data_IF_208064500473
#
_entry.id   IF_208064500473
#
_cell.length_a   1.000
_cell.length_b   1.000
_cell.length_c   1.000
_cell.angle_alpha   90.00
_cell.angle_beta   90.00
_cell.angle_gamma   90.00
#
_symmetry.space_group_name_H-M   'P 1'
#
loop_
_entity.id
_entity.type
_entity.pdbx_description
1 polymer ?
#
# COMPACT_ATOMS: atom_id res chain seq x y z
N UNK A 1 20.56 7.06 15.07
CA UNK A 1 19.79 8.24 13.72
C UNK A 1 19.68 7.06 12.77
N UNK A 2 18.50 6.60 13.01
CA UNK A 2 18.27 5.13 12.05
C UNK A 2 16.28 5.12 11.78
N UNK A 3 15.95 5.76 11.15
CA UNK A 3 14.40 6.17 10.24
C UNK A 3 14.66 6.64 9.35
N UNK A 4 15.32 6.52 8.41
CA UNK A 4 15.38 7.41 7.12
C UNK A 4 14.51 5.57 6.28
N UNK A 5 13.93 4.94 6.46
CA UNK A 5 12.87 3.79 5.87
C UNK A 5 11.96 4.51 4.84
N UNK A 6 11.97 4.69 3.33
CA UNK A 6 10.70 5.10 2.95
C UNK A 6 9.40 5.91 2.89
N UNK A 7 10.16 7.41 3.45
CA UNK A 7 8.88 8.44 3.63
C UNK A 7 8.70 9.09 2.24
N UNK A 8 7.97 8.04 1.39
CA UNK A 8 7.21 8.62 0.43
C UNK A 8 6.38 9.84 0.99
N UNK A 9 6.72 11.39 0.28
CA UNK A 9 5.98 11.96 1.12
C UNK A 9 4.46 11.91 0.63
N UNK A 10 3.49 13.13 1.46
CA UNK A 10 2.25 13.14 0.95
C UNK A 10 2.09 13.63 -0.41
N UNK A 11 1.23 13.38 -1.23
CA UNK A 11 1.17 13.24 -2.61
C UNK A 11 -0.25 13.79 -2.53
N UNK A 12 -0.81 14.44 -4.09
CA UNK A 12 -1.79 15.02 -3.63
C UNK A 12 -2.43 14.62 -5.37
N UNK A 13 -3.12 13.45 -5.53
CA UNK A 13 -4.04 12.94 -6.69
C UNK A 13 -5.48 12.66 -6.45
N UNK A 14 -5.80 12.48 -7.84
CA UNK A 14 -7.36 12.95 -8.30
C UNK A 14 -8.07 11.87 -8.19
N UNK A 15 -8.50 10.65 -7.68
CA UNK A 15 -9.43 9.90 -7.48
C UNK A 15 -10.98 9.75 -7.98
N UNK A 16 -10.87 8.81 -9.16
CA UNK A 16 -12.61 9.27 -9.53
C UNK A 16 -13.46 7.95 -8.90
N UNK A 17 -14.58 8.19 -8.54
CA UNK A 17 -15.30 7.37 -7.92
C UNK A 17 -16.46 6.32 -9.16
N UNK A 18 -16.17 5.22 -9.42
CA UNK A 18 -16.57 4.19 -10.10
C UNK A 18 -18.42 3.76 -9.55
N UNK A 19 -18.53 3.63 -10.99
CA UNK A 19 -20.21 3.52 -10.97
C UNK A 19 -20.66 2.50 -9.78
N UNK A 20 -19.93 1.33 -9.62
CA UNK A 20 -19.54 0.20 -8.64
C UNK A 20 -18.80 0.39 -7.53
N UNK A 21 -18.33 1.68 -7.33
CA UNK A 21 -17.80 1.94 -5.78
C UNK A 21 -18.68 2.00 -4.74
N UNK A 22 -17.90 1.13 -3.67
CA UNK A 22 -18.71 1.06 -2.11
C UNK A 22 -18.99 3.17 -1.85
N UNK A 23 -18.14 4.08 -1.88
CA UNK A 23 -18.27 5.05 -1.62
C UNK A 23 -19.85 5.64 -2.55
N UNK A 24 -20.55 5.17 -3.19
CA UNK A 24 -21.26 5.65 -3.88
C UNK A 24 -22.76 5.71 -2.87
N UNK A 25 -23.44 7.18 -2.87
CA UNK A 25 -23.96 7.60 -1.72
C UNK A 25 -23.73 7.90 -0.72
N UNK A 26 -22.68 7.59 -0.01
CA UNK A 26 -21.87 7.81 0.84
C UNK A 26 -20.96 8.96 1.21
N UNK A 27 -20.45 9.63 2.50
CA UNK A 27 -20.40 10.27 2.88
C UNK A 27 -18.55 10.42 2.86
N UNK A 28 -17.79 11.40 2.86
CA UNK A 28 -16.52 10.62 3.36
C UNK A 28 -16.04 10.81 4.44
N UNK A 29 -17.14 11.52 5.62
CA UNK A 29 -17.46 11.51 7.12
C UNK A 29 -17.72 9.82 7.19
N UNK A 30 -18.71 9.53 6.58
CA UNK A 30 -19.26 8.22 6.97
C UNK A 30 -18.29 7.09 6.47
N UNK A 31 -17.75 6.98 5.13
CA UNK A 31 -16.62 6.04 5.33
C UNK A 31 -15.44 6.50 6.06
N UNK A 32 -15.06 7.30 6.57
CA UNK A 32 -14.04 7.54 7.54
C UNK A 32 -12.69 8.25 6.70
N UNK A 33 -12.91 7.95 5.53
CA UNK A 33 -11.58 8.24 4.42
C UNK A 33 -10.30 9.17 5.29
N UNK A 34 -10.25 9.96 6.27
CA UNK A 34 -9.58 10.67 6.75
C UNK A 34 -8.95 9.45 7.97
N UNK A 35 -9.43 8.77 8.60
CA UNK A 35 -8.81 8.52 9.86
C UNK A 35 -8.76 6.54 9.50
N UNK A 36 -9.42 6.20 8.39
CA UNK A 36 -9.01 5.07 8.12
C UNK A 36 -8.09 4.53 6.98
N UNK A 37 -8.15 5.83 6.39
CA UNK A 37 -6.82 5.39 5.29
C UNK A 37 -6.07 6.86 5.43
N UNK A 38 -5.89 7.46 6.50
CA UNK A 38 -5.26 8.80 6.51
C UNK A 38 -4.83 9.54 5.41
N UNK A 39 -5.98 9.72 5.02
CA UNK A 39 -6.23 10.38 3.43
C UNK A 39 -7.14 11.87 3.82
N UNK A 40 -6.86 12.61 3.33
CA UNK A 40 -7.24 13.72 3.16
C UNK A 40 -8.00 14.39 1.84
N UNK A 41 -9.25 14.01 2.08
CA UNK A 41 -9.80 15.03 0.91
C UNK A 41 -9.84 16.46 0.79
N UNK A 42 -9.54 17.16 -0.70
CA UNK A 42 -9.13 18.38 -0.16
C UNK A 42 -10.58 19.25 -1.46
N UNK A 43 -11.19 18.60 -2.41
CA UNK A 43 -12.10 18.87 -3.20
C UNK A 43 -13.11 18.00 -3.88
N UNK A 44 -14.22 17.85 -4.15
CA UNK A 44 -14.76 17.14 -4.99
C UNK A 44 -15.07 17.81 -6.50
N UNK A 45 -14.66 17.51 -7.09
CA UNK A 45 -14.85 17.41 -8.85
C UNK A 45 -16.01 16.89 -9.18
N UNK A 46 -17.25 17.91 -9.78
CA UNK A 46 -18.80 17.38 -10.47
C UNK A 46 -19.57 18.31 -11.05
N UNK A 47 -19.59 17.52 -12.17
CA UNK A 47 -20.54 18.52 -13.13
C UNK A 47 -19.38 19.63 -13.30
N UNK A 48 -17.93 19.83 -13.63
CA UNK A 48 -17.02 20.90 -13.90
C UNK A 48 -17.08 22.19 -12.64
N UNK A 49 -17.85 21.88 -11.20
CA UNK A 49 -18.10 22.44 -10.26
C UNK A 49 -17.20 21.96 -9.53
N UNK A 50 -15.94 22.98 -8.50
CA UNK A 50 -15.40 22.16 -7.92
C UNK A 50 -15.74 22.36 -6.24
N UNK A 51 -16.00 21.72 -5.55
CA UNK A 51 -16.74 21.62 -4.44
C UNK A 51 -15.53 21.60 -3.32
N UNK A 52 -15.64 22.46 -2.28
CA UNK A 52 -14.39 22.77 -1.41
C UNK A 52 -14.96 22.96 -0.24
N UNK A 53 -16.20 23.12 0.05
CA UNK A 53 -16.98 23.61 1.18
C UNK A 53 -17.78 22.00 1.27
N UNK A 54 -18.00 22.06 3.00
CA UNK A 54 -18.97 21.01 3.58
C UNK A 54 -18.28 19.61 2.99
N UNK A 55 -17.43 19.12 2.25
CA UNK A 55 -16.67 18.24 1.51
C UNK A 55 -16.94 16.78 2.59
N UNK A 56 -16.83 16.80 3.63
CA UNK A 56 -16.74 15.63 4.45
C UNK A 56 -18.37 14.86 4.58
N UNK A 57 -19.21 15.82 4.64
CA UNK A 57 -20.67 15.44 4.50
C UNK A 57 -21.12 15.39 3.44
N UNK A 58 -20.91 15.62 1.83
CA UNK A 58 -21.59 15.73 1.06
C UNK A 58 -21.27 14.14 0.67
N UNK A 59 -22.50 13.23 -0.12
CA UNK A 59 -22.89 12.01 -0.49
C UNK A 59 -21.79 12.02 -2.00
N UNK A 60 -21.00 10.75 -2.14
CA UNK A 60 -20.45 10.77 -3.39
C UNK A 60 -21.06 10.25 -4.12
N UNK A 61 -21.29 10.68 -5.76
CA UNK A 61 -21.66 10.38 -6.40
C UNK A 61 -20.98 9.57 -7.52
N UNK A 62 -21.27 8.66 -8.27
CA UNK A 62 -20.35 8.26 -9.44
C UNK A 62 -20.01 9.00 -10.19
N UNK A 63 -18.97 9.07 -10.64
CA UNK A 63 -18.24 9.58 -11.79
C UNK A 63 -17.74 10.99 -10.83
N UNK A 64 -17.97 11.30 -9.71
CA UNK A 64 -17.37 12.14 -8.74
C UNK A 64 -15.84 12.13 -9.08
N UNK A 65 -15.11 12.93 -9.31
CA UNK A 65 -13.23 13.59 -9.16
C UNK A 65 -13.27 13.85 -7.62
N UNK A 66 -12.63 13.15 -7.02
CA UNK A 66 -11.84 13.38 -5.37
C UNK A 66 -10.69 13.92 -5.42
N UNK A 67 -10.51 15.06 -5.17
CA UNK A 67 -8.88 15.66 -5.15
C UNK A 67 -8.42 14.91 -3.58
N UNK A 68 -7.24 14.44 -3.57
CA UNK A 68 -7.00 13.58 -2.36
C UNK A 68 -5.42 13.88 -1.84
N UNK A 69 -5.41 14.09 -0.82
CA UNK A 69 -3.98 14.36 -0.40
C UNK A 69 -3.57 13.21 0.57
N UNK A 70 -3.08 12.14 0.56
CA UNK A 70 -1.87 11.04 0.94
C UNK A 70 -0.62 10.34 1.22
N UNK A 71 -0.29 9.67 1.82
CA UNK A 71 0.84 8.92 1.28
C UNK A 71 0.43 7.71 0.35
N UNK A 72 1.25 7.44 -0.64
CA UNK A 72 0.74 6.05 -1.61
C UNK A 72 -0.05 5.26 -1.10
N UNK A 73 0.85 4.41 -0.25
CA UNK A 73 0.18 3.03 -0.20
C UNK A 73 -1.27 2.97 0.93
N UNK A 74 -1.05 4.61 0.88
CA UNK A 74 -3.11 4.31 1.64
C UNK A 74 -3.61 5.07 0.44
N UNK A 75 -3.45 5.59 -0.64
CA UNK A 75 -4.02 6.22 -1.58
C UNK A 75 -4.32 4.60 -2.74
N UNK A 76 -3.36 3.49 -2.79
CA UNK A 76 -3.58 2.02 -3.14
C UNK A 76 -4.36 1.48 -2.08
N UNK A 77 -4.27 1.70 -1.07
CA UNK A 77 -5.57 1.02 -0.51
C UNK A 77 -6.72 1.27 -0.28
N UNK A 78 -7.25 2.61 -0.57
CA UNK A 78 -8.71 3.01 -0.53
C UNK A 78 -8.67 2.89 -2.28
N UNK A 79 -8.06 2.87 -3.20
CA UNK A 79 -8.53 2.23 -4.32
C UNK A 79 -9.23 0.48 -4.82
N UNK A 80 -8.10 -0.07 -3.55
CA UNK A 80 -8.73 -1.37 -3.87
C UNK A 80 -9.80 -1.74 -2.71
N UNK A 81 -9.61 -1.48 -1.88
CA UNK A 81 -10.97 -1.76 -1.05
C UNK A 81 -12.09 -0.47 -1.28
N UNK A 82 -12.57 0.51 -1.88
CA UNK A 82 -13.48 0.98 -1.99
C UNK A 82 -13.71 1.42 -3.66
N UNK A 83 -13.11 0.94 -4.34
CA UNK A 83 -13.71 0.84 -5.74
C UNK A 83 -12.90 2.03 -6.36
N UNK A 84 -12.46 2.83 -6.45
CA UNK A 84 -11.91 4.48 -6.67
C UNK A 84 -11.00 3.92 -8.05
N UNK A 85 -10.99 4.49 -8.90
CA UNK A 85 -10.05 4.60 -10.17
C UNK A 85 -9.05 5.94 -9.50
N UNK A 86 -7.82 5.66 -10.00
CA UNK A 86 -6.90 7.00 -10.13
C UNK A 86 -7.32 7.47 -12.07
N UNK A 87 -7.73 8.76 -11.92
CA UNK A 87 -8.17 9.58 -12.54
C UNK A 87 -6.96 9.29 -14.36
N UNK A 88 -5.91 9.00 -14.11
CA UNK A 88 -5.20 7.96 -15.10
C UNK A 88 -5.85 6.93 -15.33
N UNK A 89 -6.32 6.12 -14.25
CA UNK A 89 -7.44 5.07 -14.77
C UNK A 89 -8.25 4.99 -15.61
N UNK A 90 -8.66 5.47 -15.86
CA UNK A 90 -10.28 6.13 -16.75
C UNK A 90 -10.17 6.37 -17.87
N UNK A 91 -8.97 6.68 -18.29
CA UNK A 91 -8.84 6.77 -20.00
C UNK A 91 -8.35 5.87 -20.66
N UNK A 92 -8.64 4.39 -20.17
CA UNK A 92 -8.07 3.42 -19.68
C UNK A 92 -8.29 2.06 -19.43
N UNK A 93 -8.75 1.60 -20.18
CA UNK A 93 -9.79 0.23 -19.76
C UNK A 93 -8.81 -0.53 -18.89
N UNK A 94 -9.94 -0.87 -17.68
CA UNK A 94 -9.24 -1.70 -16.58
C UNK A 94 -8.81 -3.09 -16.74
N UNK A 95 -9.04 -3.36 -17.83
CA UNK A 95 -7.80 -4.54 -18.05
C UNK A 95 -6.70 -4.91 -18.05
N UNK A 96 -6.16 -3.66 -18.48
CA UNK A 96 -4.65 -3.42 -18.67
C UNK A 96 -3.70 -3.27 -17.35
N UNK A 97 -4.45 -3.01 -16.26
CA UNK A 97 -3.84 -3.07 -14.75
C UNK A 97 -4.01 -3.90 -13.51
N UNK A 98 -4.61 -5.25 -14.34
CA UNK A 98 -4.86 -5.88 -13.75
C UNK A 98 -4.01 -7.45 -13.32
N UNK A 99 -2.71 -7.93 -14.36
CA UNK A 99 -2.19 -8.49 -14.61
C UNK A 99 -0.39 -8.70 -14.58
N UNK A 100 -0.02 -7.52 -14.16
CA UNK A 100 1.75 -7.56 -13.95
C UNK A 100 2.21 -7.05 -12.43
N UNK A 101 2.86 -7.40 -11.95
CA UNK A 101 3.55 -6.91 -11.02
C UNK A 101 3.97 -5.61 -11.20
N UNK A 102 3.04 -4.34 -10.54
CA UNK A 102 3.41 -2.76 -10.46
C UNK A 102 4.75 -2.53 -9.71
N UNK A 103 5.66 -1.45 -9.98
CA UNK A 103 6.60 -0.98 -9.25
C UNK A 103 6.13 1.02 -9.26
N UNK A 104 6.56 0.87 -8.27
CA UNK A 104 6.17 2.56 -7.72
C UNK A 104 7.61 3.08 -7.53
N UNK A 105 8.31 4.28 -8.03
CA UNK A 105 9.33 4.81 -8.08
C UNK A 105 8.89 5.98 -8.37
N UNK A 106 10.27 7.28 -7.81
CA UNK A 106 10.12 8.45 -7.83
C UNK A 106 10.93 8.58 -9.10
N UNK A 107 11.09 9.21 -10.16
CA UNK A 107 11.80 9.64 -11.25
C UNK A 107 11.65 11.35 -10.57
N UNK A 108 13.35 11.88 -11.55
CA UNK A 108 13.82 13.42 -11.36
C UNK A 108 14.12 13.21 -12.91
N UNK A 109 13.27 14.61 -13.48
CA UNK A 109 13.39 15.27 -14.75
C UNK A 109 14.64 15.87 -14.40
N UNK A 110 15.49 15.11 -16.02
CA UNK A 110 16.93 15.51 -15.86
C UNK A 110 16.77 17.25 -16.62
N UNK A 111 17.57 17.38 -16.21
CA UNK A 111 17.67 19.29 -16.90
C UNK A 111 17.63 19.39 -18.21
N UNK A 112 18.30 18.37 -19.28
CA UNK A 112 18.25 18.25 -20.76
C UNK A 112 17.44 16.91 -21.37
N UNK A 113 15.97 17.08 -20.69
CA UNK A 113 15.17 16.06 -20.80
C UNK A 113 13.79 16.46 -21.60
N UNK A 114 13.72 16.09 -22.62
CA UNK A 114 12.50 15.88 -23.34
C UNK A 114 11.44 16.14 -22.80
N UNK A 115 11.36 15.94 -22.05
CA UNK A 115 9.97 15.96 -21.17
C UNK A 115 9.23 17.62 -20.68
N UNK A 116 10.88 18.35 -20.72
CA UNK A 116 10.93 20.20 -20.42
C UNK A 116 10.00 20.18 -20.86
N UNK A 117 8.66 21.46 -20.77
CA UNK A 117 7.69 22.26 -20.87
C UNK A 117 6.59 21.40 -21.82
N UNK A 118 6.98 19.93 -21.83
CA UNK A 118 5.91 19.37 -21.92
C UNK A 118 4.53 18.86 -21.37
N UNK A 119 3.20 19.14 -21.68
CA UNK A 119 2.44 18.07 -20.70
C UNK A 119 2.57 16.66 -20.43
N UNK A 120 1.78 15.79 -19.41
CA UNK A 120 1.67 14.46 -19.53
C UNK A 120 0.75 14.17 -20.51
N UNK A 121 -0.16 14.84 -20.92
CA UNK A 121 -1.56 14.72 -21.86
C UNK A 121 -0.44 14.54 -23.38
N UNK A 122 0.08 15.64 -23.70
CA UNK A 122 1.05 16.33 -24.73
C UNK A 122 2.09 14.49 -25.49
N UNK A 123 3.16 14.28 -24.38
CA UNK A 123 3.57 12.91 -24.44
C UNK A 123 3.56 11.88 -24.53
N UNK A 124 1.70 11.73 -24.27
CA UNK A 124 1.50 10.47 -24.04
C UNK A 124 2.13 9.16 -22.91
N UNK A 125 2.30 9.84 -22.05
CA UNK A 125 3.26 9.32 -21.16
C UNK A 125 2.88 7.56 -21.09
N UNK A 126 1.90 7.13 -20.70
CA UNK A 126 1.29 5.86 -20.93
C UNK A 126 2.25 4.96 -22.29
N UNK A 127 1.66 5.52 -23.11
CA UNK A 127 1.95 4.90 -24.45
C UNK A 127 3.42 4.65 -24.50
N UNK A 128 4.18 6.05 -24.65
CA UNK A 128 5.66 6.31 -24.94
C UNK A 128 6.41 4.65 -24.19
N UNK A 129 6.23 5.38 -22.53
CA UNK A 129 7.01 4.61 -21.53
C UNK A 129 6.21 3.38 -20.62
N UNK A 130 5.07 3.15 -20.82
CA UNK A 130 4.63 2.23 -20.63
C UNK A 130 3.97 2.49 -19.11
N UNK A 131 4.07 3.47 -18.21
CA UNK A 131 3.92 4.07 -17.37
C UNK A 131 3.17 5.23 -16.97
N UNK A 132 2.39 5.12 -15.44
CA UNK A 132 1.28 6.36 -15.17
C UNK A 132 2.29 6.67 -14.34
N UNK A 133 1.93 8.09 -14.36
CA UNK A 133 2.29 9.03 -13.41
C UNK A 133 1.47 9.83 -12.32
N UNK A 134 1.10 9.33 -11.05
CA UNK A 134 0.48 9.69 -10.19
C UNK A 134 0.43 11.32 -9.28
N UNK A 135 1.40 11.62 -9.43
CA UNK A 135 1.80 12.83 -8.80
C UNK A 135 2.78 13.75 -9.39
N UNK A 136 2.93 15.04 -8.94
CA UNK A 136 4.31 15.80 -9.97
C UNK A 136 4.44 16.33 -8.63
N UNK A 137 5.57 16.45 -7.81
CA UNK A 137 6.39 17.55 -6.78
C UNK A 137 7.58 18.37 -7.72
N UNK A 138 7.20 19.82 -7.28
CA UNK A 138 7.93 21.20 -7.72
C UNK A 138 8.01 22.20 -6.18
N UNK A 139 9.85 22.06 -6.14
CA UNK A 139 10.86 22.67 -5.25
C UNK A 139 9.71 22.51 -3.87
N UNK A 140 10.01 20.95 -3.45
CA UNK A 140 9.18 20.20 -2.75
C UNK A 140 7.84 20.29 -2.31
N UNK A 141 7.20 20.91 -3.01
CA UNK A 141 5.50 20.96 -3.37
C UNK A 141 5.16 20.13 -4.18
N UNK A 142 3.86 19.29 -3.61
CA UNK A 142 2.99 18.84 -4.25
C UNK A 142 1.96 19.68 -5.10
N UNK A 143 2.20 19.89 -6.59
CA UNK A 143 1.36 20.28 -7.88
C UNK A 143 -0.33 20.24 -7.48
N UNK A 144 -0.96 21.44 -7.21
CA UNK A 144 -2.30 21.05 -6.49
C UNK A 144 -3.34 21.42 -8.54
N UNK A 145 -2.66 21.62 -9.30
CA UNK A 145 -3.72 21.63 -10.21
C UNK A 145 -3.61 20.80 -11.25
N UNK A 146 -4.39 20.33 -11.96
CA UNK A 146 -4.72 18.81 -13.28
C UNK A 146 -3.37 18.61 -13.87
N UNK A 147 -2.62 17.93 -13.03
CA UNK A 147 -1.02 17.43 -13.08
C UNK A 147 -1.09 17.12 -14.95
N UNK A 148 -2.23 16.30 -15.63
CA UNK A 148 -2.22 16.40 -16.94
C UNK A 148 -1.98 17.17 -17.98
N UNK A 149 -2.46 18.42 -17.46
CA UNK A 149 -2.26 19.76 -18.13
C UNK A 149 -1.12 20.43 -17.58
N UNK A 150 -0.37 20.05 -16.58
CA UNK A 150 0.57 21.09 -16.20
C UNK A 150 1.93 20.54 -17.13
N UNK A 151 2.41 21.10 -17.72
CA UNK A 151 4.00 21.62 -18.22
C UNK A 151 5.12 21.13 -17.51
N UNK A 152 5.79 20.23 -17.69
CA UNK A 152 6.64 19.84 -16.40
C UNK A 152 8.46 20.62 -16.91
N UNK A 153 8.69 20.62 -15.73
CA UNK A 153 10.32 21.08 -15.52
C UNK A 153 11.15 20.51 -14.85
N UNK A 154 12.28 21.03 -15.66
CA UNK A 154 13.54 20.45 -15.04
C UNK A 154 13.95 20.03 -13.71
N UNK A 155 14.07 19.16 -13.04
CA UNK A 155 13.92 18.78 -11.62
C UNK A 155 12.67 19.08 -10.54
N UNK A 156 11.48 18.62 -11.71
CA UNK A 156 10.56 18.27 -11.05
C UNK A 156 10.90 16.56 -10.61
N UNK A 157 9.60 15.91 -10.02
CA UNK A 157 9.93 14.90 -9.64
C UNK A 157 8.56 14.01 -9.59
N UNK A 158 8.58 13.49 -10.58
CA UNK A 158 7.35 12.42 -11.12
C UNK A 158 7.36 10.95 -10.13
N UNK A 159 6.00 10.95 -8.88
CA UNK A 159 5.74 9.52 -8.86
C UNK A 159 5.17 8.68 -10.04
N UNK A 160 6.08 7.88 -10.44
CA UNK A 160 5.28 6.66 -11.70
C UNK A 160 5.25 5.14 -11.08
N UNK A 161 4.30 5.37 -11.87
CA UNK A 161 3.74 3.81 -11.69
C UNK A 161 3.86 2.30 -12.77
N UNK A 162 4.47 1.81 -13.05
CA UNK A 162 4.81 0.94 -14.22
C UNK A 162 5.09 -0.34 -13.65
N UNK A 163 4.85 -1.48 -14.29
CA UNK A 163 5.52 -2.29 -14.74
C UNK A 163 7.14 -2.39 -14.73
N UNK A 164 7.78 -3.32 -13.61
CA UNK A 164 8.93 -3.39 -14.14
C UNK A 164 10.01 -2.99 -14.81
N UNK A 165 9.44 -4.27 -15.88
CA UNK A 165 10.39 -4.02 -16.94
C UNK A 165 9.87 -3.18 -17.81
N UNK A 166 8.99 -1.87 -17.69
CA UNK A 166 9.19 -0.60 -18.34
C UNK A 166 9.44 0.50 -17.64
N UNK A 167 9.74 0.26 -16.15
CA UNK A 167 10.64 1.21 -15.29
C UNK A 167 12.18 0.80 -15.54
N UNK A 168 12.46 -0.48 -15.49
CA UNK A 168 13.96 -0.56 -16.48
C UNK A 168 14.33 0.18 -17.70
N UNK A 169 13.40 0.11 -18.55
CA UNK A 169 13.44 0.70 -20.16
C UNK A 169 13.65 2.70 -19.89
N UNK A 170 12.95 3.11 -18.32
CA UNK A 170 12.63 4.21 -18.19
C UNK A 170 14.31 4.73 -17.36
N UNK A 171 14.77 4.06 -16.80
CA UNK A 171 16.00 3.96 -16.04
C UNK A 171 17.21 3.82 -17.20
N UNK A 172 17.01 3.82 -18.49
CA UNK A 172 18.24 3.71 -19.54
C UNK A 172 17.40 4.98 -20.39
N UNK A 173 16.27 5.41 -20.23
CA UNK A 173 16.89 7.19 -20.66
C UNK A 173 17.00 7.97 -19.98
N UNK A 174 17.72 9.07 -21.08
CA UNK A 174 18.60 10.32 -20.19
C UNK A 174 17.67 11.00 -19.84
N UNK A 175 15.94 11.22 -20.15
CA UNK A 175 15.18 11.92 -19.61
C UNK A 175 14.95 12.19 -18.71
N UNK A 176 15.17 11.18 -17.36
CA UNK A 176 14.69 11.10 -16.25
C UNK A 176 15.69 10.28 -15.44
N UNK A 177 15.97 10.12 -13.78
CA UNK A 177 16.86 9.52 -12.89
C UNK A 177 15.92 9.02 -12.07
N UNK A 178 15.99 7.87 -11.75
CA UNK A 178 15.30 7.11 -10.62
C UNK A 178 15.58 7.36 -9.74
N UNK A 179 14.87 7.91 -8.47
CA UNK A 179 16.00 8.11 -7.32
C UNK A 179 15.54 7.22 -6.14
N UNK A 180 14.38 6.52 -6.08
CA UNK A 180 14.15 5.52 -5.07
C UNK A 180 12.46 4.78 -5.79
N UNK A 181 12.45 3.62 -5.86
CA UNK A 181 11.60 2.80 -5.72
C UNK A 181 11.05 1.92 -4.59
N UNK A 182 10.31 1.78 -4.54
CA UNK A 182 9.13 0.36 -3.80
C UNK A 182 8.80 -0.28 -4.32
N UNK A 183 8.94 -1.80 -4.90
CA UNK A 183 8.23 -2.95 -5.08
C UNK A 183 6.78 -2.74 -4.45
N UNK A 184 5.97 -2.23 -5.13
CA UNK A 184 4.18 -2.28 -4.77
C UNK A 184 3.98 -3.41 -5.29
N UNK A 185 3.71 -4.66 -4.09
CA UNK A 185 2.55 -6.03 -4.72
C UNK A 185 1.61 -5.22 -4.53
N UNK A 186 0.49 -5.65 -5.54
CA UNK A 186 -0.56 -5.20 -5.97
C UNK A 186 -1.21 -6.67 -4.84
N UNK A 187 -1.03 -6.73 -3.71
CA UNK A 187 -1.71 -7.85 -3.74
C UNK A 187 -3.64 -7.80 -3.16
N UNK A 188 -3.74 -7.82 -4.21
CA UNK A 188 -5.48 -8.43 -4.85
C UNK A 188 -5.87 -9.24 -3.53
N UNK A 189 -6.40 -8.91 -2.39
CA UNK A 189 -6.68 -9.56 -1.30
C UNK A 189 -7.93 -10.78 -1.82
N UNK A 190 -7.65 -11.88 -2.67
CA UNK A 190 -8.39 -12.32 -3.33
C UNK A 190 -8.81 -13.29 -2.07
N UNK A 191 -8.25 -14.16 -1.52
CA UNK A 191 -8.51 -14.96 -0.15
C UNK A 191 -8.16 -14.34 1.08
N UNK A 192 -8.65 -13.44 1.16
CA UNK A 192 -9.03 -12.44 2.72
C UNK A 192 -9.78 -13.53 3.37
N UNK A 193 -10.98 -14.24 2.80
CA UNK A 193 -11.73 -15.12 3.35
C UNK A 193 -11.34 -16.52 3.85
N UNK A 194 -10.20 -16.73 3.53
CA UNK A 194 -9.41 -18.16 3.61
C UNK A 194 -8.41 -18.04 5.24
N UNK A 195 -7.98 -17.37 5.51
CA UNK A 195 -7.48 -16.48 6.75
C UNK A 195 -8.64 -16.33 7.62
N UNK A 196 -10.22 -15.47 7.05
CA UNK A 196 -11.04 -15.73 8.05
C UNK A 196 -11.63 -16.95 8.27
N UNK A 197 -11.43 -18.24 7.65
CA UNK A 197 -11.83 -18.95 8.24
C UNK A 197 -10.93 -20.55 8.59
N UNK A 198 -9.61 -20.14 8.17
CA UNK A 198 -8.66 -21.07 9.18
C UNK A 198 -8.43 -20.78 10.29
N UNK A 199 -8.30 -19.44 10.72
CA UNK A 199 -8.41 -19.32 12.40
C UNK A 199 -9.10 -19.57 12.82
N UNK A 200 -10.39 -19.13 12.78
CA UNK A 200 -11.51 -19.70 13.85
C UNK A 200 -11.66 -21.49 13.86
N UNK A 201 -11.79 -22.03 12.69
CA UNK A 201 -11.21 -23.21 12.62
C UNK A 201 -10.49 -23.82 13.67
N UNK A 202 -8.90 -23.50 13.39
CA UNK A 202 -7.98 -24.08 14.19
C UNK A 202 -8.15 -23.81 15.39
N UNK A 203 -9.19 -22.29 16.10
CA UNK A 203 -8.82 -21.92 17.62
C UNK A 203 -9.83 -23.29 18.03
N UNK A 204 -11.07 -23.40 17.03
CA UNK A 204 -11.82 -24.54 17.60
C UNK A 204 -11.16 -26.03 17.81
N UNK A 205 -10.48 -26.36 16.82
CA UNK A 205 -9.71 -27.56 16.86
C UNK A 205 -8.82 -27.90 17.50
N UNK A 206 -7.98 -26.65 18.39
CA UNK A 206 -6.63 -26.64 19.47
C UNK A 206 -7.76 -26.54 21.02
N UNK A 207 -8.45 -25.87 21.05
CA UNK A 207 -9.00 -26.05 22.45
C UNK A 207 -9.55 -27.03 22.89
N UNK A 208 -10.91 -28.02 21.29
CA UNK A 208 -11.59 -29.13 21.57
C UNK A 208 -10.44 -30.33 21.76
N UNK A 209 -9.06 -29.69 22.18
CA UNK A 209 -7.88 -30.95 21.96
C UNK A 209 -7.68 -31.67 21.46
N UNK A 210 -7.88 -31.63 19.82
CA UNK A 210 -8.27 -32.88 19.08
C UNK A 210 -6.59 -32.76 18.64
N UNK A 211 -5.74 -31.46 18.29
CA UNK A 211 -4.68 -31.28 17.71
C UNK A 211 -3.74 -30.16 19.15
N UNK A 212 -2.75 -30.76 19.07
CA UNK A 212 -1.57 -29.59 19.84
C UNK A 212 -1.13 -28.34 19.26
N UNK A 213 -1.26 -27.54 19.79
CA UNK A 213 -1.29 -26.35 19.17
C UNK A 213 0.15 -25.78 18.44
N UNK A 214 1.14 -26.77 18.70
CA UNK A 214 2.27 -26.70 17.44
C UNK A 214 1.84 -27.59 16.39
N UNK A 215 1.22 -28.47 15.91
CA UNK A 215 0.78 -29.12 15.18
C UNK A 215 0.03 -28.05 14.74
N UNK A 216 -1.49 -27.79 14.73
CA UNK A 216 -2.09 -26.86 14.40
C UNK A 216 -1.75 -25.90 13.87
N UNK A 217 -0.74 -24.95 14.50
CA UNK A 217 0.05 -24.21 14.29
C UNK A 217 0.60 -23.82 12.56
N UNK A 218 1.41 -25.25 12.63
CA UNK A 218 2.69 -25.77 11.54
C UNK A 218 1.45 -26.05 10.46
N UNK A 219 0.61 -26.53 10.41
CA UNK A 219 -0.71 -26.74 9.52
C UNK A 219 -1.34 -26.03 8.73
N UNK A 220 -1.95 -25.01 9.47
CA UNK A 220 -2.22 -23.96 9.03
C UNK A 220 -1.93 -23.33 8.18
N UNK A 221 -0.39 -22.90 8.65
CA UNK A 221 0.88 -22.06 7.68
C UNK A 221 1.13 -22.89 6.31
N UNK A 222 1.15 -24.20 6.45
CA UNK A 222 1.48 -25.17 5.04
C UNK A 222 -0.32 -24.84 4.19
N UNK A 223 -1.30 -24.67 4.99
CA UNK A 223 -2.62 -24.41 4.34
C UNK A 223 -2.41 -23.25 3.97
N UNK A 224 -2.28 -22.02 4.32
CA UNK A 224 -1.96 -21.08 3.73
C UNK A 224 -0.96 -20.65 2.69
N UNK A 225 -0.11 -20.99 2.81
CA UNK A 225 1.07 -20.99 1.93
C UNK A 225 0.36 -21.78 0.35
N UNK A 226 0.06 -22.85 0.63
CA UNK A 226 -0.20 -24.11 -0.40
C UNK A 226 -1.43 -23.01 -1.41
N UNK A 227 -2.60 -22.32 -0.31
CA UNK A 227 -3.61 -21.49 -1.28
C UNK A 227 -3.10 -19.76 -1.62
N UNK A 228 -1.31 -19.90 -1.59
CA UNK A 228 -1.26 -18.29 -1.83
C UNK A 228 -1.76 -17.37 -1.35
N UNK A 229 -2.27 -17.77 0.04
CA UNK A 229 -2.72 -16.85 0.81
C UNK A 229 -1.96 -15.54 0.98
N UNK A 230 -0.60 -16.30 1.81
CA UNK A 230 0.78 -15.68 2.08
C UNK A 230 1.84 -16.05 1.47
N UNK A 231 2.76 -14.94 1.01
CA UNK A 231 4.09 -15.40 0.28
C UNK A 231 4.73 -15.81 1.58
N UNK A 232 5.47 -16.93 1.07
CA UNK A 232 6.88 -17.43 1.54
C UNK A 232 7.82 -16.49 2.53
N UNK A 233 8.55 -15.54 1.93
CA UNK A 233 8.58 -14.84 2.36
C UNK A 233 8.22 -14.12 3.13
N UNK A 234 7.17 -13.43 3.21
CA UNK A 234 6.60 -12.69 4.29
C UNK A 234 6.04 -13.34 5.30
N UNK A 235 5.35 -14.53 5.24
CA UNK A 235 5.53 -15.32 6.55
C UNK A 235 7.20 -15.56 7.12
N UNK A 236 8.26 -15.50 6.72
CA UNK A 236 9.46 -15.51 7.16
C UNK A 236 9.84 -13.93 7.83
N UNK A 237 9.36 -12.99 7.59
CA UNK A 237 9.50 -11.76 7.80
C UNK A 237 8.33 -11.37 8.99
N UNK A 238 7.34 -11.85 9.22
CA UNK A 238 6.61 -12.40 10.37
C UNK A 238 7.20 -12.99 11.66
N UNK A 239 8.16 -13.70 11.44
CA UNK A 239 8.81 -14.34 12.38
C UNK A 239 9.74 -13.38 13.32
N UNK A 240 9.35 -12.94 14.55
CA UNK A 240 9.75 -12.44 15.49
C UNK A 240 11.13 -12.83 15.74
N UNK A 241 11.95 -13.00 15.05
CA UNK A 241 13.82 -13.72 15.82
C UNK A 241 13.85 -13.27 16.86
N UNK A 242 13.79 -12.35 17.80
CA UNK A 242 14.35 -11.68 18.89
C UNK A 242 13.08 -12.53 19.94
N UNK A 243 11.86 -13.01 19.75
CA UNK A 243 11.29 -13.85 20.86
C UNK A 243 11.77 -15.17 20.46
N UNK A 244 11.80 -15.26 19.39
CA UNK A 244 12.70 -16.91 19.39
C UNK A 244 13.64 -17.15 20.60
N UNK A 245 14.92 -16.35 20.13
CA UNK A 245 15.85 -16.35 21.12
C UNK A 245 15.69 -16.26 22.23
N UNK A 246 14.77 -15.11 23.01
CA UNK A 246 14.51 -14.95 24.16
C UNK A 246 14.40 -15.88 24.75
N UNK A 247 13.08 -17.09 24.36
CA UNK A 247 12.46 -18.19 24.58
C UNK A 247 13.37 -19.23 24.47
N UNK A 248 14.02 -19.56 23.56
CA UNK A 248 15.18 -20.39 23.73
C UNK A 248 16.38 -20.22 24.71
N UNK A 249 16.46 -18.98 25.09
CA UNK A 249 17.63 -18.67 26.14
C UNK A 249 17.13 -18.64 27.32
N UNK A 250 16.07 -18.47 27.60
CA UNK A 250 15.13 -18.80 29.17
C UNK A 250 14.75 -20.10 29.25
N UNK A 251 14.37 -21.32 28.00
CA UNK A 251 14.61 -22.72 28.36
C UNK A 251 15.57 -22.73 29.14
N UNK A 252 16.95 -23.54 29.48
CA UNK A 252 17.70 -23.83 29.55
C UNK A 252 17.85 -22.77 30.69
N UNK A 253 18.00 -21.44 31.38
CA UNK A 253 17.85 -21.28 32.56
C UNK A 253 17.24 -21.54 33.32
N UNK A 254 15.97 -21.74 33.03
CA UNK A 254 14.66 -22.73 33.70
C UNK A 254 15.00 -23.55 34.18
N UNK A 255 15.52 -24.07 33.37
CA UNK A 255 15.99 -26.08 33.55
C UNK A 255 16.98 -25.99 34.77
N UNK A 256 18.11 -24.91 34.41
CA UNK A 256 19.07 -25.07 35.20
C UNK A 256 18.18 -24.82 37.10
N UNK A 257 17.79 -23.89 37.23
CA UNK A 257 16.98 -23.70 38.87
C UNK A 257 16.11 -24.89 38.91
N UNK A 258 15.92 -25.16 38.29
CA UNK A 258 14.96 -26.17 38.49
C UNK A 258 15.88 -27.26 39.11
N UNK A 259 16.95 -27.64 38.54
CA UNK A 259 18.10 -28.79 38.56
C UNK A 259 18.92 -28.37 39.43
N UNK A 260 19.40 -27.30 39.77
CA UNK A 260 20.18 -26.88 41.17
C UNK A 260 19.54 -26.37 42.16
N UNK A 261 18.20 -26.86 42.01
CA UNK A 261 16.95 -26.09 43.46
C UNK A 261 16.66 -25.07 44.01
N UNK A 262 17.38 -24.66 43.03
CA UNK A 262 17.25 -22.89 43.46
C UNK A 262 15.64 -22.31 43.42
N UNK A 263 14.90 -23.08 42.08
CA UNK A 263 13.51 -22.83 42.22
C UNK A 263 13.15 -23.11 43.54
N UNK A 264 13.29 -24.47 44.19
CA UNK A 264 12.89 -24.97 45.43
C UNK A 264 13.24 -24.29 46.62
N UNK A 265 14.16 -23.92 46.58
CA UNK A 265 14.72 -23.11 48.07
C UNK A 265 13.68 -21.30 47.96
N UNK A 266 13.71 -21.07 46.99
CA UNK A 266 12.73 -19.94 46.46
C UNK A 266 11.35 -19.95 47.05
N UNK A 267 10.64 -21.36 46.59
CA UNK A 267 9.23 -21.60 46.62
C UNK A 267 9.35 -21.82 48.19
N UNK A 268 10.37 -22.72 48.91
CA UNK A 268 10.01 -22.99 50.04
C UNK A 268 10.30 -21.47 51.38
N UNK A 269 10.96 -20.55 50.49
CA UNK A 269 11.37 -19.28 51.72
C UNK A 269 9.92 -18.69 51.65
N UNK A 270 9.23 -18.52 50.85
CA UNK A 270 7.98 -17.71 50.78
C UNK A 270 6.44 -18.29 51.39
N UNK A 271 6.45 -19.80 51.44
CA UNK A 271 5.50 -20.00 52.44
C UNK A 271 6.18 -20.29 54.11
#
# INVERSE_FOLDING_TARGET
LLTRKYHMGTYLTELRVKENSSLVGKTCKEVGINQNYDITVLAILRDKQRIVENIRNIPLLPGDTMMVRGVVDNIMRLRNEQGVSLLSDIKLGDEALATNEQVLAEGLINQTSRLINKTLRDLDFRRHYGAFVLAVRRHGSTLRKKIAHTPLQASDTLLILAPKERLNELRRSDDMIIISEAEYKLHRGRYWWAVMAILPLLMILVSTGIIDILRGSLLAVVILLLIRAVDIREAYRSVEWSVLLLIAAFVPVGYAMVTTGTARFIASGIL
#
